data_IF_907571907331
#
_entry.id   IF_907571907331
#
_cell.length_a   1.000
_cell.length_b   1.000
_cell.length_c   1.000
_cell.angle_alpha   90.00
_cell.angle_beta   90.00
_cell.angle_gamma   90.00
#
_symmetry.space_group_name_H-M   'P 1'
#
loop_
_entity.id
_entity.type
_entity.pdbx_description
1 polymer ?
#
# COMPACT_ATOMS: atom_id res chain seq x y z
N UNK A 1 -23.94 -11.49 13.59
CA UNK A 1 -24.97 -12.25 13.58
C UNK A 1 -25.96 -11.88 12.41
N UNK A 2 -26.29 -13.00 11.37
CA UNK A 2 -27.22 -12.70 10.54
C UNK A 2 -28.31 -13.17 11.39
N UNK A 3 -29.81 -13.13 11.41
CA UNK A 3 -30.73 -13.97 11.66
C UNK A 3 -32.21 -13.08 10.77
N UNK A 4 -32.34 -14.66 9.94
CA UNK A 4 -33.62 -14.47 8.42
C UNK A 4 -34.55 -15.31 9.17
N UNK A 5 -35.92 -14.53 9.03
CA UNK A 5 -37.31 -15.02 9.34
C UNK A 5 -38.01 -14.19 8.02
N UNK A 6 -38.91 -13.89 8.75
CA UNK A 6 -40.09 -12.95 7.69
C UNK A 6 -38.98 -11.00 7.62
N UNK A 7 -38.22 -11.16 8.42
CA UNK A 7 -37.62 -9.78 8.32
C UNK A 7 -35.61 -10.43 7.95
N UNK A 8 -34.92 -9.56 7.96
CA UNK A 8 -33.21 -9.82 7.97
C UNK A 8 -32.97 -8.98 9.12
N UNK A 9 -32.53 -9.40 9.84
CA UNK A 9 -31.80 -9.23 11.39
C UNK A 9 -30.15 -9.31 10.90
N UNK A 10 -29.27 -7.86 10.97
CA UNK A 10 -28.22 -8.04 10.81
C UNK A 10 -27.55 -7.68 12.66
N UNK A 11 -26.70 -7.66 13.43
CA UNK A 11 -25.65 -7.81 14.18
C UNK A 11 -24.43 -7.57 14.31
N UNK A 12 -23.78 -6.45 14.54
CA UNK A 12 -22.30 -6.32 14.22
C UNK A 12 -21.45 -5.23 15.53
N UNK A 13 -20.63 -5.42 15.63
CA UNK A 13 -19.79 -4.75 17.01
C UNK A 13 -19.19 -3.52 15.97
N UNK A 14 -19.06 -3.07 14.60
CA UNK A 14 -18.96 -2.33 13.52
C UNK A 14 -19.66 -2.04 12.60
N UNK A 15 -19.25 -0.74 12.34
CA UNK A 15 -19.95 -0.41 10.74
C UNK A 15 -20.06 -0.97 9.56
N UNK A 16 -18.54 -1.95 9.45
CA UNK A 16 -17.79 -2.78 8.69
C UNK A 16 -18.27 -3.77 8.56
N UNK A 17 -19.08 -4.81 10.13
CA UNK A 17 -19.09 -5.77 10.24
C UNK A 17 -20.65 -5.76 9.43
N UNK A 18 -21.77 -4.97 10.18
CA UNK A 18 -23.34 -4.52 9.17
C UNK A 18 -22.53 -4.48 7.94
N UNK A 19 -22.20 -4.02 7.20
CA UNK A 19 -22.02 -4.09 5.79
C UNK A 19 -21.42 -5.55 5.55
N UNK A 20 -20.67 -6.39 5.52
CA UNK A 20 -20.58 -7.51 5.39
C UNK A 20 -21.75 -8.31 5.69
N UNK A 21 -22.08 -8.70 6.84
CA UNK A 21 -23.46 -8.95 7.00
C UNK A 21 -24.57 -8.64 5.55
N UNK A 22 -24.55 -7.74 5.20
CA UNK A 22 -25.49 -7.10 4.24
C UNK A 22 -24.73 -8.05 2.83
N UNK A 23 -23.35 -7.75 2.48
CA UNK A 23 -22.47 -8.16 1.76
C UNK A 23 -23.03 -9.70 1.70
N UNK A 24 -23.22 -10.52 2.60
CA UNK A 24 -23.46 -11.52 3.11
C UNK A 24 -25.03 -12.22 2.65
N UNK A 25 -26.16 -11.17 2.81
CA UNK A 25 -27.41 -11.34 2.34
C UNK A 25 -27.60 -11.13 1.12
N UNK A 26 -26.65 -9.90 0.19
CA UNK A 26 -27.08 -9.80 -1.37
C UNK A 26 -26.36 -10.93 -1.84
N UNK A 27 -24.90 -11.84 -1.53
CA UNK A 27 -24.46 -13.33 -2.08
C UNK A 27 -25.19 -14.24 -1.90
N UNK A 28 -26.06 -14.31 -0.93
CA UNK A 28 -26.88 -15.38 -0.86
C UNK A 28 -28.18 -15.19 -1.76
N UNK A 29 -28.98 -13.96 -1.91
CA UNK A 29 -29.62 -13.62 -2.89
C UNK A 29 -29.41 -14.35 -4.57
N UNK A 30 -28.24 -13.19 -4.72
CA UNK A 30 -27.55 -13.45 -6.01
C UNK A 30 -27.43 -15.12 -6.70
N UNK A 31 -26.93 -16.18 -5.54
CA UNK A 31 -26.50 -17.10 -5.72
C UNK A 31 -27.83 -18.14 -6.14
N UNK A 32 -28.94 -17.93 -4.99
CA UNK A 32 -30.11 -18.74 -5.24
C UNK A 32 -31.49 -18.34 -5.47
N UNK A 33 -31.98 -17.02 -5.53
CA UNK A 33 -32.81 -16.02 -6.17
C UNK A 33 -33.78 -15.88 -5.03
N UNK A 34 -33.38 -16.16 -3.64
CA UNK A 34 -33.58 -16.33 -2.40
C UNK A 34 -32.76 -16.16 -1.27
N UNK A 35 -33.13 -15.59 -0.37
CA UNK A 35 -32.16 -16.22 0.95
C UNK A 35 -32.46 -16.78 2.23
N UNK A 36 -32.08 -18.44 2.26
CA UNK A 36 -32.37 -18.88 3.37
C UNK A 36 -32.95 -18.12 4.65
N UNK A 37 -34.02 -18.57 5.39
CA UNK A 37 -34.41 -18.49 6.59
C UNK A 37 -33.22 -19.60 7.44
N UNK A 38 -32.97 -18.41 8.63
CA UNK A 38 -32.09 -19.29 9.71
C UNK A 38 -31.34 -18.56 10.44
N UNK A 39 -30.20 -18.75 10.82
CA UNK A 39 -28.93 -17.71 11.75
C UNK A 39 -27.81 -18.14 11.19
N UNK A 40 -27.04 -17.36 11.13
CA UNK A 40 -25.43 -17.67 10.84
C UNK A 40 -24.92 -16.13 11.68
N UNK A 41 -23.11 -16.98 11.82
CA UNK A 41 -22.50 -16.02 12.39
C UNK A 41 -21.36 -16.56 11.64
N UNK A 42 -20.73 -15.17 11.11
CA UNK A 42 -19.60 -15.06 10.59
C UNK A 42 -18.89 -13.95 11.33
N UNK A 43 -17.18 -14.71 10.68
CA UNK A 43 -16.55 -13.48 11.07
C UNK A 43 -14.80 -13.47 10.39
N UNK A 44 -14.30 -12.32 10.26
CA UNK A 44 -12.91 -13.02 9.48
C UNK A 44 -12.13 -13.67 10.68
N UNK A 45 -11.51 -14.65 9.80
CA UNK A 45 -10.68 -15.45 10.58
C UNK A 45 -8.69 -14.70 10.36
N UNK A 46 -9.06 -13.86 9.60
CA UNK A 46 -7.86 -12.77 9.73
C UNK A 46 -8.21 -11.26 9.43
N UNK A 47 -7.65 -10.19 10.24
CA UNK A 47 -7.45 -9.06 10.66
C UNK A 47 -7.40 -8.27 9.15
N UNK A 48 -6.44 -8.48 8.27
CA UNK A 48 -5.76 -7.90 6.88
C UNK A 48 -6.23 -9.12 6.24
N UNK A 49 -7.31 -8.45 5.07
CA UNK A 49 -7.75 -9.41 3.76
C UNK A 49 -7.45 -8.54 2.55
N UNK A 50 -6.15 -8.49 2.27
CA UNK A 50 -5.62 -7.45 1.04
C UNK A 50 -5.23 -8.16 -0.18
N UNK A 51 -5.33 -7.46 -1.13
CA UNK A 51 -4.46 -7.66 -2.52
C UNK A 51 -3.88 -6.23 -3.03
N UNK A 52 -3.01 -6.71 -4.13
CA UNK A 52 -2.12 -5.40 -4.30
C UNK A 52 -2.13 -5.47 -5.60
N UNK A 53 -2.30 -3.96 -6.35
CA UNK A 53 -2.23 -4.08 -7.60
C UNK A 53 -1.18 -2.83 -8.21
N UNK A 54 -0.72 -3.48 -8.96
CA UNK A 54 0.60 -2.70 -9.98
C UNK A 54 -0.13 -1.65 -10.82
N UNK A 55 -0.39 -0.36 -10.47
CA UNK A 55 -0.58 0.57 -11.40
C UNK A 55 0.39 1.55 -12.41
N UNK A 56 1.31 1.24 -12.10
CA UNK A 56 2.81 2.12 -12.14
C UNK A 56 2.76 1.47 -13.65
N UNK A 57 3.36 0.04 -13.93
CA UNK A 57 3.88 -0.51 -14.53
C UNK A 57 3.09 -0.56 -16.18
N UNK A 58 1.57 -0.14 -16.01
CA UNK A 58 0.78 0.19 -16.84
C UNK A 58 -0.59 0.79 -16.06
N UNK A 59 -0.38 1.96 -16.56
CA UNK A 59 -1.67 2.88 -16.12
C UNK A 59 -3.00 2.14 -16.41
N UNK A 60 -3.49 2.28 -15.12
CA UNK A 60 -5.38 1.21 -14.73
C UNK A 60 -6.07 2.66 -14.47
N UNK A 61 -7.43 3.41 -15.37
CA UNK A 61 -8.00 4.31 -15.04
C UNK A 61 -8.50 4.43 -13.90
N UNK A 62 -8.56 4.97 -13.01
CA UNK A 62 -9.25 5.47 -11.56
C UNK A 62 -10.21 4.51 -11.33
N UNK A 63 -11.41 4.88 -12.41
CA UNK A 63 -12.69 4.07 -12.40
C UNK A 63 -12.21 2.69 -12.39
N UNK A 64 -11.88 2.22 -12.92
CA UNK A 64 -11.64 0.67 -13.09
C UNK A 64 -10.77 0.24 -11.82
N UNK A 65 -9.96 0.93 -11.09
CA UNK A 65 -9.50 0.34 -9.70
C UNK A 65 -10.18 0.71 -8.69
N UNK A 66 -11.26 1.58 -9.06
CA UNK A 66 -12.39 1.56 -8.03
C UNK A 66 -13.51 0.46 -8.05
N UNK A 67 -13.73 -0.19 -9.39
CA UNK A 67 -14.38 -1.12 -9.51
C UNK A 67 -14.05 -2.31 -9.24
N UNK A 68 -12.35 -2.19 -9.02
CA UNK A 68 -11.95 -3.37 -8.15
C UNK A 68 -11.82 -3.43 -7.08
N UNK A 69 -11.95 -2.39 -6.57
CA UNK A 69 -11.85 -2.49 -4.90
C UNK A 69 -13.31 -2.38 -4.21
N UNK A 70 -14.53 -2.20 -5.44
CA UNK A 70 -16.33 -2.68 -5.02
C UNK A 70 -15.75 -4.29 -5.25
N UNK A 71 -15.05 -4.81 -5.71
CA UNK A 71 -14.95 -6.49 -6.13
C UNK A 71 -14.31 -7.01 -4.26
N UNK A 72 -13.56 -5.73 -4.16
CA UNK A 72 -12.84 -6.43 -2.85
C UNK A 72 -13.89 -6.50 -1.79
N UNK A 73 -14.85 -5.68 -1.82
CA UNK A 73 -15.54 -5.17 -0.19
C UNK A 73 -16.66 -6.22 -0.30
N UNK A 74 -17.31 -6.60 -2.19
CA UNK A 74 -18.25 -7.49 -1.96
C UNK A 74 -17.55 -9.38 -1.44
N UNK A 75 -16.27 -9.47 -2.06
CA UNK A 75 -15.47 -10.39 -1.24
C UNK A 75 -14.93 -10.12 0.24
N UNK A 76 -15.61 -9.36 1.08
CA UNK A 76 -14.78 -9.61 2.51
C UNK A 76 -13.69 -9.02 2.53
N UNK A 77 -12.36 -8.32 1.45
CA UNK A 77 -11.21 -8.02 1.44
C UNK A 77 -11.62 -6.79 2.14
N UNK A 78 -10.72 -6.13 2.88
CA UNK A 78 -10.98 -4.91 3.72
C UNK A 78 -9.61 -4.17 3.57
N UNK A 79 -8.64 -4.46 2.89
CA UNK A 79 -7.53 -3.28 2.10
C UNK A 79 -7.11 -3.75 0.44
N UNK A 80 -6.74 -2.76 0.20
CA UNK A 80 -5.96 -2.46 -1.04
C UNK A 80 -5.15 -2.09 -1.16
N UNK A 81 -3.36 -2.69 -1.72
CA UNK A 81 -2.90 -1.56 -2.08
C UNK A 81 -2.38 -1.45 -3.36
N UNK A 82 -2.06 -0.15 -3.45
CA UNK A 82 -1.71 0.65 -4.88
C UNK A 82 0.13 0.64 -4.84
N UNK A 83 0.30 -0.08 -5.88
CA UNK A 83 2.18 0.28 -6.47
C UNK A 83 1.96 1.39 -7.04
N UNK A 84 2.12 2.56 -6.83
CA UNK A 84 1.98 3.57 -8.07
C UNK A 84 3.71 3.99 -8.59
N UNK A 85 4.91 3.97 -8.46
CA UNK A 85 5.88 4.20 -9.25
C UNK A 85 6.95 3.17 -9.00
N UNK A 86 7.31 2.72 -10.71
CA UNK A 86 8.57 1.78 -11.02
C UNK A 86 8.71 2.44 -12.09
N UNK A 87 9.44 1.11 -13.35
CA UNK A 87 9.52 1.60 -14.65
C UNK A 87 8.36 1.36 -15.60
N UNK A 88 7.92 2.23 -16.01
CA UNK A 88 7.06 1.84 -17.14
C UNK A 88 7.54 0.34 -18.41
N UNK A 89 6.04 -0.52 -18.80
CA UNK A 89 6.65 -1.41 -19.76
C UNK A 89 6.87 -1.18 -21.04
N UNK A 90 7.25 -0.03 -21.37
CA UNK A 90 8.01 0.61 -22.27
C UNK A 90 9.04 1.09 -22.11
N UNK A 91 9.68 0.93 -20.87
CA UNK A 91 11.24 1.80 -20.30
C UNK A 91 10.53 3.13 -20.07
N UNK A 92 9.38 3.80 -19.89
CA UNK A 92 9.17 5.46 -19.40
C UNK A 92 9.27 5.02 -17.70
N UNK A 93 9.47 6.26 -17.53
CA UNK A 93 9.30 6.26 -16.04
C UNK A 93 8.25 6.69 -15.49
N UNK A 94 7.60 6.15 -14.30
CA UNK A 94 6.57 6.20 -13.70
C UNK A 94 6.27 6.60 -12.99
N UNK A 95 5.44 7.62 -12.24
CA UNK A 95 4.98 8.23 -11.24
C UNK A 95 3.55 8.40 -11.57
N UNK A 96 1.95 7.80 -10.74
CA UNK A 96 1.20 7.53 -11.14
C UNK A 96 -0.15 8.37 -10.56
N UNK A 97 0.74 9.21 -9.09
CA UNK A 97 0.24 10.29 -8.66
C UNK A 97 0.70 11.71 -9.08
N UNK A 98 -0.09 12.76 -9.35
CA UNK A 98 0.05 14.21 -9.39
C UNK A 98 1.07 14.38 -8.28
N UNK A 99 2.24 15.09 -8.73
CA UNK A 99 3.50 15.83 -7.88
C UNK A 99 3.70 16.93 -8.46
N UNK A 100 3.97 17.56 -6.99
CA UNK A 100 4.38 19.16 -7.38
C UNK A 100 6.17 19.17 -7.44
N UNK A 101 6.73 18.15 -7.72
CA UNK A 101 7.97 18.30 -8.11
C UNK A 101 7.87 17.97 -9.50
N UNK A 102 8.19 19.11 -10.38
CA UNK A 102 8.29 19.50 -11.91
C UNK A 102 8.42 17.80 -12.67
N UNK A 103 8.14 17.55 -13.82
CA UNK A 103 8.60 16.66 -14.47
C UNK A 103 8.18 14.99 -13.82
N UNK A 104 7.64 14.93 -12.73
CA UNK A 104 7.98 13.40 -12.25
C UNK A 104 6.59 12.88 -12.63
N UNK A 105 5.33 13.77 -12.37
CA UNK A 105 4.31 12.73 -12.89
C UNK A 105 4.23 12.40 -14.22
N UNK A 106 3.42 11.01 -14.04
CA UNK A 106 3.41 10.43 -15.32
C UNK A 106 2.90 10.88 -16.42
N UNK A 107 3.18 10.86 -17.87
CA UNK A 107 2.50 11.70 -18.78
C UNK A 107 1.21 10.95 -19.96
N UNK A 108 1.39 9.37 -19.78
CA UNK A 108 0.54 8.79 -20.43
C UNK A 108 -0.95 8.23 -19.52
N UNK A 109 -0.56 8.73 -18.30
CA UNK A 109 -1.98 8.24 -17.43
C UNK A 109 -1.80 8.71 -16.12
N UNK A 110 -1.83 9.29 -15.36
CA UNK A 110 -1.89 9.48 -13.82
C UNK A 110 -3.57 9.80 -12.90
N UNK A 111 -2.93 10.16 -11.90
CA UNK A 111 -4.75 10.35 -10.93
C UNK A 111 -4.39 11.52 -10.12
N UNK A 112 -4.88 12.86 -9.92
CA UNK A 112 -4.77 14.16 -9.52
C UNK A 112 -5.27 13.74 -7.79
N UNK A 113 -4.14 14.64 -6.82
CA UNK A 113 -4.35 14.44 -5.72
C UNK A 113 -5.94 14.26 -5.18
N UNK A 114 -6.79 15.55 -5.60
CA UNK A 114 -7.88 15.33 -5.51
C UNK A 114 -8.70 14.69 -5.84
N UNK A 115 -8.50 13.82 -6.87
CA UNK A 115 -9.74 12.63 -7.27
C UNK A 115 -8.85 11.42 -6.46
N UNK A 116 -7.76 10.93 -6.35
CA UNK A 116 -7.60 10.01 -5.78
C UNK A 116 -7.34 9.85 -3.91
N UNK A 117 -7.41 11.39 -3.60
CA UNK A 117 -8.17 11.33 -1.94
C UNK A 117 -9.63 10.97 -1.86
N UNK A 118 -10.60 11.35 -3.02
CA UNK A 118 -11.79 11.08 -3.49
C UNK A 118 -12.44 9.64 -2.80
N UNK A 119 -11.68 9.31 -4.39
CA UNK A 119 -11.51 7.98 -4.39
C UNK A 119 -10.94 6.58 -3.05
N UNK A 120 -10.16 7.49 -2.43
CA UNK A 120 -10.22 6.66 -1.13
C UNK A 120 -10.88 6.71 0.00
N UNK A 121 -11.36 8.25 0.22
CA UNK A 121 -12.56 8.40 1.51
C UNK A 121 -14.14 7.34 0.86
N UNK A 122 -14.45 7.25 -0.58
CA UNK A 122 -15.72 7.28 -0.64
C UNK A 122 -15.62 5.25 -0.73
N UNK A 123 -14.22 4.74 -0.67
CA UNK A 123 -13.52 3.23 -0.48
C UNK A 123 -14.17 2.67 0.90
N UNK A 124 -13.94 3.92 1.92
CA UNK A 124 -13.68 3.53 3.58
C UNK A 124 -15.36 3.38 3.58
N UNK A 125 -16.32 3.92 2.73
CA UNK A 125 -17.48 3.63 2.66
C UNK A 125 -17.97 2.27 2.54
N UNK A 126 -17.40 1.53 1.45
CA UNK A 126 -16.87 0.11 1.19
C UNK A 126 -16.17 -0.87 2.91
N UNK A 127 -15.80 -0.54 3.76
CA UNK A 127 -15.38 -0.86 4.04
C UNK A 127 -13.51 -1.12 3.82
N UNK A 128 -13.40 -0.93 2.73
CA UNK A 128 -11.96 -0.98 2.38
C UNK A 128 -10.89 0.10 2.42
N UNK A 129 -9.93 -0.28 2.90
CA UNK A 129 -8.79 0.77 3.30
C UNK A 129 -7.86 0.82 1.78
N UNK A 130 -7.47 2.25 1.22
CA UNK A 130 -6.78 2.17 0.16
C UNK A 130 -5.13 2.55 0.99
N UNK A 131 -4.31 1.40 0.55
CA UNK A 131 -2.16 1.36 1.17
C UNK A 131 -1.79 2.19 -0.18
N UNK A 132 -1.33 3.45 -0.04
CA UNK A 132 -0.60 3.75 -1.01
C UNK A 132 1.10 3.59 -0.63
N UNK A 133 1.39 2.95 -2.04
CA UNK A 133 3.08 2.64 -1.72
C UNK A 133 4.00 3.67 -2.41
N UNK A 134 4.88 3.89 -1.76
CA UNK A 134 5.75 4.61 -2.50
C UNK A 134 7.27 4.23 -2.43
N UNK A 135 7.54 3.15 -3.64
CA UNK A 135 8.62 2.77 -3.49
C UNK A 135 10.00 3.05 -3.89
N UNK A 136 10.79 3.01 -2.82
CA UNK A 136 11.82 2.96 -2.68
C UNK A 136 13.05 2.99 -1.40
N UNK A 137 13.98 2.11 -1.37
CA UNK A 137 15.38 2.93 -2.53
C UNK A 137 15.10 2.09 -4.02
N UNK A 138 14.63 0.77 -4.24
CA UNK A 138 14.64 0.57 -5.14
C UNK A 138 13.55 0.59 -5.75
N UNK A 139 13.12 0.08 -7.50
CA UNK A 139 12.07 0.45 -8.12
C UNK A 139 11.84 1.86 -8.19
N UNK A 140 12.54 2.77 -8.33
CA UNK A 140 13.11 4.29 -8.60
C UNK A 140 13.22 4.77 -9.92
N UNK A 141 13.16 3.77 -10.91
CA UNK A 141 13.43 4.65 -11.79
C UNK A 141 12.63 5.80 -12.75
N UNK A 142 11.40 5.74 -12.22
CA UNK A 142 10.99 7.20 -12.57
C UNK A 142 11.68 8.47 -12.13
N UNK A 143 12.17 8.58 -10.96
CA UNK A 143 13.24 9.40 -10.47
C UNK A 143 14.15 10.35 -11.20
N UNK A 144 14.79 8.91 -12.09
CA UNK A 144 15.87 9.89 -13.15
C UNK A 144 15.55 10.53 -14.24
N UNK A 145 14.34 10.63 -14.20
CA UNK A 145 14.07 12.31 -14.75
C UNK A 145 14.29 13.23 -14.41
N UNK A 146 14.05 13.55 -12.81
CA UNK A 146 13.93 14.61 -12.35
C UNK A 146 15.38 15.18 -11.32
N UNK A 147 15.73 13.53 -10.97
CA UNK A 147 16.75 13.68 -10.16
C UNK A 147 17.69 12.63 -10.06
N UNK A 148 18.55 12.89 -11.68
CA UNK A 148 19.29 11.65 -12.25
C UNK A 148 20.78 11.91 -11.31
N UNK A 149 21.16 12.75 -10.45
CA UNK A 149 22.20 12.99 -9.81
C UNK A 149 22.07 12.16 -8.77
N UNK A 150 20.43 11.82 -8.14
CA UNK A 150 20.59 10.65 -6.89
C UNK A 150 20.17 9.42 -7.16
N UNK A 151 20.59 8.99 -8.78
CA UNK A 151 20.46 7.23 -8.91
C UNK A 151 21.56 6.84 -8.79
N UNK A 152 21.94 5.84 -8.17
CA UNK A 152 23.12 4.80 -8.07
C UNK A 152 22.80 3.97 -9.36
N UNK A 153 22.25 3.26 -9.99
CA UNK A 153 21.80 3.15 -11.43
C UNK A 153 20.70 3.39 -11.79
N UNK A 154 20.37 2.37 -12.53
CA UNK A 154 18.64 3.29 -13.77
C UNK A 154 17.25 2.65 -12.98
N UNK A 155 17.56 2.10 -11.93
CA UNK A 155 16.38 1.48 -11.11
C UNK A 155 16.67 1.61 -9.30
N UNK A 156 18.13 2.51 -9.06
CA UNK A 156 18.46 2.67 -7.49
C UNK A 156 18.42 4.02 -7.26
N UNK A 157 17.97 4.43 -6.22
CA UNK A 157 18.56 5.41 -5.50
C UNK A 157 19.85 5.49 -4.94
N UNK A 158 20.77 6.40 -4.77
CA UNK A 158 22.04 5.99 -4.03
C UNK A 158 21.74 6.81 -2.54
N UNK A 159 21.37 6.08 -1.88
CA UNK A 159 21.43 5.73 -0.60
C UNK A 159 22.38 6.36 0.42
N UNK A 160 23.69 6.55 -0.28
CA UNK A 160 24.75 6.81 0.19
C UNK A 160 24.60 8.48 0.18
N UNK A 161 23.95 9.57 0.04
CA UNK A 161 23.54 10.71 -0.43
C UNK A 161 22.57 11.28 0.87
N UNK A 162 23.51 11.99 1.39
CA UNK A 162 21.84 12.69 2.01
C UNK A 162 20.95 13.40 1.64
N UNK A 163 20.94 14.12 0.41
CA UNK A 163 20.09 14.82 -0.47
C UNK A 163 19.20 13.62 -1.26
N UNK A 164 19.45 12.18 -0.80
CA UNK A 164 18.34 11.36 -1.38
C UNK A 164 17.41 10.95 -0.38
N UNK A 165 18.00 10.99 1.16
CA UNK A 165 16.81 11.11 1.81
C UNK A 165 16.22 11.87 1.96
N UNK A 166 16.55 13.53 1.25
CA UNK A 166 15.29 14.79 2.00
C UNK A 166 14.45 14.54 0.64
N UNK A 167 15.37 14.27 -0.74
CA UNK A 167 14.48 14.32 -1.74
C UNK A 167 13.05 12.95 -1.25
N UNK A 168 13.37 11.77 -0.94
CA UNK A 168 12.28 11.22 -0.48
C UNK A 168 11.45 11.67 0.50
N UNK A 169 12.49 12.18 1.75
CA UNK A 169 11.86 12.39 2.49
C UNK A 169 10.21 13.38 1.69
N UNK A 170 10.87 13.98 0.85
CA UNK A 170 10.00 15.55 0.64
C UNK A 170 8.69 14.78 -0.65
N UNK A 171 8.83 13.65 -0.75
CA UNK A 171 7.68 13.30 -1.28
C UNK A 171 6.27 12.55 -0.25
N UNK A 172 7.08 12.23 0.25
CA UNK A 172 5.75 11.67 1.46
C UNK A 172 5.40 12.75 2.32
N UNK A 173 6.16 14.08 2.56
CA UNK A 173 5.32 15.32 2.73
C UNK A 173 4.61 15.65 2.40
N UNK A 174 4.55 15.96 1.23
CA UNK A 174 4.29 16.11 -0.27
C UNK A 174 2.32 15.43 0.25
N UNK A 175 2.00 14.15 0.48
CA UNK A 175 1.22 13.55 0.39
C UNK A 175 0.83 12.96 1.91
N UNK A 176 1.47 12.71 2.61
CA UNK A 176 0.87 12.82 4.11
C UNK A 176 0.67 13.96 5.08
N UNK A 177 0.98 14.72 4.48
CA UNK A 177 1.04 16.59 5.73
C UNK A 177 -0.15 16.92 5.10
N UNK A 178 -0.35 18.10 6.04
CA UNK A 178 -1.38 19.25 6.21
C UNK A 178 -3.19 18.40 6.82
N UNK A 179 -3.92 19.39 6.41
CA UNK A 179 -5.43 18.72 7.56
C UNK A 179 -5.71 18.46 6.87
N UNK A 180 -5.46 17.88 4.62
CA UNK A 180 -6.49 17.08 4.50
C UNK A 180 -5.69 16.20 3.61
N UNK A 181 -4.39 15.23 4.01
CA UNK A 181 -4.35 14.44 3.35
C UNK A 181 -3.84 14.12 2.52
N UNK A 182 -3.23 13.58 1.20
CA UNK A 182 -3.78 12.75 -0.39
C UNK A 182 -3.74 11.50 0.40
N UNK A 183 -3.38 10.86 1.08
CA UNK A 183 -3.30 9.47 1.74
C UNK A 183 -3.95 9.34 2.99
N UNK A 184 -5.12 8.95 2.78
CA UNK A 184 -6.10 9.04 3.65
C UNK A 184 -6.18 7.87 4.72
N UNK A 185 -5.44 6.52 4.38
CA UNK A 185 -5.11 5.62 5.26
C UNK A 185 -4.18 6.31 5.80
N UNK A 186 -4.18 5.46 7.70
CA UNK A 186 -2.98 5.42 8.72
C UNK A 186 -2.33 4.30 8.22
N UNK A 187 -2.26 3.92 6.95
CA UNK A 187 -0.99 3.33 6.70
C UNK A 187 -0.45 3.60 5.26
N UNK A 188 0.88 3.86 5.40
CA UNK A 188 1.74 4.17 3.84
C UNK A 188 2.62 3.05 3.80
N UNK A 189 2.81 2.47 2.65
CA UNK A 189 3.50 1.70 2.21
C UNK A 189 5.16 2.11 1.85
N UNK A 190 6.34 1.93 1.95
CA UNK A 190 7.38 2.78 1.76
C UNK A 190 8.16 1.92 0.97
N UNK A 191 8.21 1.13 0.56
CA UNK A 191 8.74 0.07 -0.33
C UNK A 191 9.66 -0.79 0.47
N UNK A 192 10.43 -0.24 0.47
CA UNK A 192 12.23 -1.45 0.68
C UNK A 192 12.25 -3.08 0.72
N UNK A 193 12.14 -3.33 -0.86
CA UNK A 193 12.26 -4.44 -1.22
C UNK A 193 13.93 -4.63 -2.04
N UNK A 194 14.40 -5.34 -2.32
CA UNK A 194 14.78 -6.01 -3.65
C UNK A 194 16.26 -4.74 -3.77
N UNK A 195 16.75 -3.91 -2.62
CA UNK A 195 18.39 -3.32 -2.79
C UNK A 195 19.15 -4.58 -2.28
N UNK A 196 20.37 -3.91 -3.02
CA UNK A 196 21.63 -4.70 -3.01
C UNK A 196 21.88 -5.26 -1.61
N UNK A 197 22.49 -6.64 -1.21
CA UNK A 197 22.57 -7.07 0.07
C UNK A 197 24.16 -7.72 -0.35
N UNK A 198 25.04 -7.62 -1.60
CA UNK A 198 26.58 -7.89 -2.00
C UNK A 198 27.70 -6.93 -1.09
N UNK A 199 27.52 -6.19 -0.07
CA UNK A 199 28.40 -5.63 0.17
C UNK A 199 27.76 -4.86 1.96
N UNK A 200 28.42 -5.41 3.05
CA UNK A 200 27.89 -4.91 4.03
C UNK A 200 27.51 -3.61 4.31
N UNK A 201 28.30 -2.38 4.20
CA UNK A 201 28.33 -1.24 4.14
C UNK A 201 27.13 -0.70 3.74
N UNK A 202 26.54 -1.38 2.33
CA UNK A 202 25.25 -1.22 1.89
C UNK A 202 24.07 -1.66 2.55
N UNK A 203 23.99 -3.11 2.68
CA UNK A 203 23.44 -3.67 3.78
C UNK A 203 23.12 -2.62 4.71
N UNK A 204 24.38 -2.16 6.29
CA UNK A 204 23.95 -1.46 6.78
C UNK A 204 23.49 0.36 6.43
N UNK A 205 23.48 0.72 5.30
CA UNK A 205 22.89 1.75 4.75
C UNK A 205 21.88 1.60 4.45
N UNK A 206 21.12 0.49 3.94
CA UNK A 206 19.53 0.01 3.65
C UNK A 206 18.97 -0.10 4.70
N UNK A 207 19.41 -0.47 5.76
CA UNK A 207 18.83 -0.60 6.86
C UNK A 207 18.68 0.52 8.00
N UNK A 208 19.72 1.54 7.72
CA UNK A 208 19.50 2.69 8.20
C UNK A 208 18.49 3.60 7.68
N UNK A 209 17.99 3.27 6.26
CA UNK A 209 17.02 4.12 5.48
C UNK A 209 15.66 3.33 5.90
N UNK A 210 15.61 2.55 5.57
CA UNK A 210 14.30 2.10 6.06
C UNK A 210 13.90 2.13 7.38
N UNK A 211 14.89 2.10 8.45
CA UNK A 211 14.44 2.57 10.03
C UNK A 211 13.90 3.98 9.96
N UNK A 212 14.88 5.05 8.92
CA UNK A 212 14.77 6.65 8.76
C UNK A 212 13.28 6.83 8.71
N UNK A 213 13.02 5.80 7.52
CA UNK A 213 11.21 5.90 6.77
C UNK A 213 9.95 5.48 7.44
N UNK A 214 10.27 4.33 8.20
CA UNK A 214 9.26 3.59 9.49
C UNK A 214 9.09 5.36 9.83
N UNK A 215 10.08 5.63 11.08
CA UNK A 215 10.22 6.98 11.98
C UNK A 215 9.58 7.77 11.75
N UNK A 216 9.71 8.27 10.04
CA UNK A 216 9.39 9.55 9.57
C UNK A 216 7.69 9.05 9.94
N UNK A 217 7.39 7.94 8.69
CA UNK A 217 6.25 7.96 8.93
C UNK A 217 5.08 7.84 9.89
N UNK A 218 5.98 7.60 11.12
CA UNK A 218 5.34 7.20 12.19
C UNK A 218 5.13 8.82 12.99
N UNK A 219 5.58 9.84 12.99
CA UNK A 219 6.19 10.88 13.16
C UNK A 219 4.80 11.98 12.71
N UNK A 220 4.18 11.84 11.29
CA UNK A 220 2.87 11.62 11.20
C UNK A 220 1.68 11.31 11.38
N UNK A 221 1.83 10.62 12.75
CA UNK A 221 0.79 9.40 12.87
C UNK A 221 0.33 8.00 12.16
N UNK A 222 1.09 8.18 11.29
CA UNK A 222 1.14 6.78 10.01
C UNK A 222 1.47 5.80 10.92
N UNK A 223 1.26 4.45 10.15
CA UNK A 223 1.69 3.14 10.29
C UNK A 223 2.59 2.82 9.30
N UNK A 224 3.78 2.44 9.16
CA UNK A 224 4.95 2.04 8.24
C UNK A 224 4.06 0.24 7.35
N UNK A 225 4.47 0.54 6.22
CA UNK A 225 4.03 -0.81 5.59
C UNK A 225 5.31 -0.74 4.97
N UNK A 226 5.45 -2.23 4.92
CA UNK A 226 7.21 -2.28 4.38
C UNK A 226 6.93 -3.84 3.64
N UNK A 227 7.94 -3.82 2.37
CA UNK A 227 8.34 -5.31 1.95
C UNK A 227 9.91 -5.88 3.01
N UNK A 228 9.22 -7.63 2.77
CA UNK A 228 10.13 -8.03 3.71
C UNK A 228 11.40 -8.41 3.07
N UNK A 229 12.34 -7.65 3.22
CA UNK A 229 13.65 -7.67 2.78
C UNK A 229 14.92 -7.75 3.67
N UNK A 230 14.41 -7.53 4.76
CA UNK A 230 15.32 -7.23 6.60
C UNK A 230 16.27 -9.02 6.25
N UNK A 231 15.35 -9.55 6.06
CA UNK A 231 16.14 -11.40 6.30
C UNK A 231 17.01 -11.39 5.49
N UNK A 232 17.00 -11.16 4.16
CA UNK A 232 17.75 -11.18 3.26
C UNK A 232 19.11 -9.86 3.41
N UNK A 233 18.63 -8.64 3.58
CA UNK A 233 19.57 -7.52 4.08
C UNK A 233 19.99 -7.75 5.87
N UNK A 234 21.02 -8.69 5.68
CA UNK A 234 21.23 -9.26 7.54
C UNK A 234 22.68 -8.07 7.76
N UNK A 235 21.97 -7.46 8.53
CA UNK A 235 23.47 -6.28 9.45
C UNK A 235 23.46 -6.41 10.57
N UNK A 236 23.33 -5.42 11.40
CA UNK A 236 24.14 -5.05 12.64
C UNK A 236 22.69 -3.67 12.85
N UNK A 237 22.98 -2.80 11.87
CA UNK A 237 21.99 -1.73 11.96
C UNK A 237 20.92 -2.24 12.68
N UNK A 238 20.21 -1.84 13.62
CA UNK A 238 18.87 -1.92 14.30
C UNK A 238 17.52 -1.33 13.00
N UNK A 239 16.68 -1.67 13.10
CA UNK A 239 15.42 -0.99 12.20
C UNK A 239 14.30 -1.69 13.28
N UNK A 240 13.75 -0.62 13.35
CA UNK A 240 12.57 -0.60 13.89
C UNK A 240 11.52 -1.33 13.97
N UNK A 241 11.06 -2.33 14.75
CA UNK A 241 10.26 -3.84 14.61
C UNK A 241 8.49 -3.25 15.20
N UNK A 242 8.66 -2.71 15.95
CA UNK A 242 7.09 -2.48 16.43
C UNK A 242 6.36 -1.42 15.77
N UNK A 243 5.48 -1.88 15.61
CA UNK A 243 4.08 -0.95 15.10
C UNK A 243 4.18 -1.07 13.34
N UNK A 244 4.80 -1.85 13.02
CA UNK A 244 5.03 -2.12 11.34
C UNK A 244 4.09 -3.54 10.91
N UNK A 245 3.77 -3.45 9.22
CA UNK A 245 3.47 -4.82 8.90
C UNK A 245 4.49 -4.76 7.81
N UNK A 246 5.21 -6.10 8.05
CA UNK A 246 5.96 -6.67 7.03
C UNK A 246 5.19 -7.17 6.03
N UNK A 247 5.36 -7.46 4.72
CA UNK A 247 4.79 -7.68 3.98
C UNK A 247 5.82 -8.98 3.33
N UNK A 248 5.51 -10.43 3.45
CA UNK A 248 6.42 -11.73 3.23
C UNK A 248 5.38 -12.09 1.44
N UNK A 249 6.60 -11.62 0.22
CA UNK A 249 6.08 -11.68 -0.40
C UNK A 249 6.76 -12.19 -1.17
N UNK A 250 8.21 -13.01 -1.18
CA UNK A 250 8.75 -13.73 -1.80
C UNK A 250 10.35 -14.58 -0.91
N UNK A 251 10.16 -16.26 -0.95
CA UNK A 251 11.26 -16.49 0.17
C UNK A 251 12.64 -16.33 -0.37
N UNK A 252 13.05 -16.01 -1.43
CA UNK A 252 14.22 -15.40 -1.71
C UNK A 252 14.36 -14.15 -0.64
N UNK A 253 13.44 -13.34 -0.23
CA UNK A 253 13.86 -12.04 0.44
C UNK A 253 13.21 -11.79 2.12
N UNK A 254 12.25 -12.61 1.43
CA UNK A 254 11.65 -12.58 2.78
C UNK A 254 11.25 -13.96 3.33
N UNK A 255 11.99 -14.32 4.55
CA UNK A 255 11.27 -15.66 5.59
C UNK A 255 11.05 -15.16 6.45
N UNK A 256 9.38 -15.83 6.47
CA UNK A 256 8.57 -15.27 7.42
C UNK A 256 8.91 -16.54 8.88
N UNK A 257 9.57 -17.68 8.66
CA UNK A 257 9.84 -18.16 9.50
C UNK A 257 10.45 -16.94 10.60
N UNK A 258 11.53 -16.86 9.50
CA UNK A 258 12.35 -15.30 10.45
C UNK A 258 11.86 -14.17 11.50
N UNK A 259 10.89 -13.33 10.30
CA UNK A 259 10.25 -12.53 10.44
C UNK A 259 9.31 -12.55 11.66
N UNK A 260 8.57 -13.59 11.75
CA UNK A 260 7.85 -14.16 13.52
C UNK A 260 8.97 -13.99 14.58
N UNK A 261 10.04 -14.57 14.41
CA UNK A 261 10.95 -14.45 15.57
C UNK A 261 11.39 -13.15 15.86
#
# INVERSE_FOLDING_TARGET
MLEISDRVNITAPSAQGLFYGMVTVVQSYYADGAVPCGKARDYAYYPIRSGMIDVARAYIPLEYVEEITKYFAYFKLNEIHLHINDIGQNGYNIFRLESDVEGLTATDGYYTKDEYRTYQKRMLDYGVTVITEIDTPAHSACFASVVPELMLDANHLDISKPETVEFVKSLFDEYITGDDPVFVSRKVHIGTDEYSNAKKEVVEKFRAFTDHYIRLVEGFGKQAVIWGALTHAKGDTPVKSENIIMNAWYNGYADPATMIC
#
